data_IF_882589694615
#
_entry.id   IF_882589694615
#
_cell.length_a   1.000
_cell.length_b   1.000
_cell.length_c   1.000
_cell.angle_alpha   90.00
_cell.angle_beta   90.00
_cell.angle_gamma   90.00
#
_symmetry.space_group_name_H-M   'P 1'
#
loop_
_entity.id
_entity.type
_entity.pdbx_description
1 polymer ?
#
# COMPACT_ATOMS: atom_id res chain seq x y z
N UNK A 1 1.34 -13.53 -40.74
CA UNK A 1 1.63 -12.78 -39.49
C UNK A 1 2.69 -13.08 -38.30
N UNK A 2 3.82 -12.81 -38.75
CA UNK A 2 4.95 -13.50 -38.06
C UNK A 2 4.74 -12.38 -36.53
N UNK A 3 4.66 -12.84 -35.49
CA UNK A 3 4.44 -11.96 -34.01
C UNK A 3 6.13 -11.53 -34.28
N UNK A 4 6.45 -10.52 -34.37
CA UNK A 4 7.76 -10.11 -33.55
C UNK A 4 8.08 -10.04 -32.11
N UNK A 5 9.03 -11.28 -31.52
CA UNK A 5 9.19 -11.48 -30.11
C UNK A 5 9.79 -10.28 -29.54
N UNK A 6 9.64 -9.39 -29.00
CA UNK A 6 10.70 -8.61 -28.30
C UNK A 6 11.89 -8.96 -27.32
N UNK A 7 13.16 -9.02 -27.96
CA UNK A 7 14.30 -9.84 -27.05
C UNK A 7 13.97 -8.70 -25.59
N UNK A 8 14.59 -9.56 -24.96
CA UNK A 8 14.30 -9.43 -23.40
C UNK A 8 15.55 -7.90 -23.17
N UNK A 9 15.19 -7.16 -22.85
CA UNK A 9 16.19 -6.01 -22.40
C UNK A 9 16.96 -6.32 -21.68
N UNK A 10 18.28 -6.02 -20.74
CA UNK A 10 19.04 -6.77 -19.85
C UNK A 10 18.68 -5.92 -18.65
N UNK A 11 17.17 -5.53 -18.05
CA UNK A 11 16.53 -4.41 -17.18
C UNK A 11 16.72 -5.00 -15.56
N UNK A 12 17.66 -3.96 -15.17
CA UNK A 12 17.27 -4.73 -14.06
C UNK A 12 16.15 -3.63 -13.15
N UNK A 13 15.20 -4.03 -12.26
CA UNK A 13 13.95 -3.66 -11.74
C UNK A 13 14.81 -3.16 -10.10
N UNK A 14 15.36 -1.91 -9.87
CA UNK A 14 15.11 -1.34 -9.14
C UNK A 14 14.65 -1.39 -7.43
N UNK A 15 13.32 -0.98 -7.84
CA UNK A 15 12.07 -0.86 -6.91
C UNK A 15 11.29 -1.02 -7.26
N UNK A 16 9.99 -1.79 -6.92
CA UNK A 16 8.70 -1.80 -6.72
C UNK A 16 8.31 -1.19 -5.86
N UNK A 17 6.94 -0.60 -6.31
CA UNK A 17 6.01 0.29 -5.10
C UNK A 17 4.69 -0.54 -5.46
N UNK A 18 4.56 -0.75 -4.60
CA UNK A 18 2.70 -1.81 -4.41
C UNK A 18 2.00 -0.75 -3.21
N UNK A 19 0.94 -1.46 -3.72
CA UNK A 19 0.12 -1.17 -2.13
C UNK A 19 0.60 -2.73 -1.00
N UNK A 20 -0.48 -2.59 0.14
CA UNK A 20 0.01 -3.25 1.13
C UNK A 20 -0.95 -4.53 1.37
N UNK A 21 -1.22 -5.27 -0.22
CA UNK A 21 -2.13 -6.60 -0.39
C UNK A 21 -0.59 -7.60 -0.20
N UNK A 22 -0.82 -8.44 0.71
CA UNK A 22 -0.23 -9.61 0.63
C UNK A 22 0.00 -10.50 -0.96
N UNK A 23 -0.43 -10.05 -1.74
CA UNK A 23 -0.40 -11.00 -2.92
C UNK A 23 0.05 -10.04 -3.87
N UNK A 24 0.60 -8.98 -3.22
CA UNK A 24 1.37 -8.06 -4.27
C UNK A 24 3.07 -7.96 -3.80
N UNK A 25 3.07 -8.31 -2.02
CA UNK A 25 4.21 -8.86 -1.89
C UNK A 25 4.55 -9.70 -2.12
N UNK A 26 3.84 -10.99 -2.29
CA UNK A 26 4.33 -12.07 -2.40
C UNK A 26 4.95 -11.79 -4.30
N UNK A 27 4.04 -11.60 -4.90
CA UNK A 27 4.42 -11.78 -5.99
C UNK A 27 5.72 -10.87 -6.42
N UNK A 28 5.84 -9.48 -5.63
CA UNK A 28 7.50 -8.68 -6.27
C UNK A 28 8.59 -9.88 -5.71
N UNK A 29 8.41 -10.55 -4.27
CA UNK A 29 9.38 -11.33 -3.70
C UNK A 29 10.24 -12.36 -4.14
N UNK A 30 8.97 -12.64 -5.13
CA UNK A 30 8.82 -14.34 -6.17
C UNK A 30 9.65 -14.03 -7.20
N UNK A 31 9.38 -12.66 -8.14
CA UNK A 31 9.47 -12.43 -9.33
C UNK A 31 11.28 -11.23 -9.44
N UNK A 32 11.08 -10.37 -8.24
CA UNK A 32 12.02 -9.28 -8.72
C UNK A 32 12.70 -9.30 -6.88
N UNK A 33 13.61 -10.28 -6.74
CA UNK A 33 13.47 -10.52 -4.48
C UNK A 33 14.90 -9.48 -4.96
N UNK A 34 15.83 -9.25 -5.79
CA UNK A 34 16.93 -8.26 -5.74
C UNK A 34 16.09 -6.44 -5.49
N UNK A 35 14.93 -6.69 -5.64
CA UNK A 35 13.97 -4.92 -6.14
C UNK A 35 14.05 -4.77 -4.50
N UNK A 36 13.86 -3.28 -4.47
CA UNK A 36 13.64 -2.63 -3.01
C UNK A 36 12.13 -2.28 -3.28
N UNK A 37 11.33 -3.07 -2.18
CA UNK A 37 9.82 -3.02 -2.32
C UNK A 37 9.68 -2.23 -1.55
N UNK A 38 8.58 -0.84 -1.94
CA UNK A 38 8.71 0.18 -1.57
C UNK A 38 6.58 0.00 -1.32
N UNK A 39 6.13 0.78 -0.01
CA UNK A 39 4.95 0.62 0.22
C UNK A 39 4.28 2.00 -0.50
N UNK A 40 3.05 1.64 -1.08
CA UNK A 40 2.94 3.00 -2.11
C UNK A 40 2.21 4.32 -1.07
N UNK A 41 2.59 5.60 -1.47
CA UNK A 41 2.59 6.65 -0.22
C UNK A 41 1.37 6.67 0.16
N UNK A 42 0.05 6.24 -1.08
CA UNK A 42 -1.22 6.95 -0.73
C UNK A 42 -2.11 6.17 0.52
N UNK A 43 -1.35 4.91 -0.38
CA UNK A 43 -1.88 3.96 0.75
C UNK A 43 -1.86 3.75 2.18
N UNK A 44 -0.59 4.20 2.51
CA UNK A 44 -0.13 4.22 3.52
C UNK A 44 -0.52 5.65 4.50
N UNK A 45 -0.84 6.80 3.98
CA UNK A 45 -1.60 7.91 4.24
C UNK A 45 -3.24 7.89 4.76
N UNK A 46 -3.44 7.11 3.55
CA UNK A 46 -5.14 6.74 3.58
C UNK A 46 -5.21 5.98 4.93
N UNK A 47 -4.41 4.91 4.85
CA UNK A 47 -4.88 4.46 6.48
C UNK A 47 -4.33 5.39 7.41
N UNK A 48 -3.34 5.87 7.52
CA UNK A 48 -3.17 6.45 8.39
C UNK A 48 -4.91 7.76 8.70
N UNK A 49 -4.75 8.21 8.17
CA UNK A 49 -6.73 9.38 7.67
C UNK A 49 -7.57 8.40 8.17
N UNK A 50 -7.78 6.96 7.90
CA UNK A 50 -8.68 6.28 8.30
C UNK A 50 -8.65 6.17 9.58
N UNK A 51 -7.44 5.78 10.47
CA UNK A 51 -7.23 5.95 11.91
C UNK A 51 -7.63 6.91 12.52
N UNK A 52 -7.20 8.03 12.53
CA UNK A 52 -7.29 9.32 12.92
C UNK A 52 -8.71 9.87 12.84
N UNK A 53 -9.22 9.73 12.26
CA UNK A 53 -10.60 9.56 11.98
C UNK A 53 -11.56 8.87 13.24
N UNK A 54 -11.07 7.68 12.77
CA UNK A 54 -11.57 6.33 14.54
C UNK A 54 -11.67 7.13 15.32
N UNK A 55 -10.65 7.76 15.95
CA UNK A 55 -9.94 8.35 17.46
C UNK A 55 -10.84 9.41 17.32
N UNK A 56 -10.91 10.38 16.33
CA UNK A 56 -11.95 11.59 16.27
C UNK A 56 -12.95 11.19 17.11
N UNK A 57 -13.51 10.26 15.99
CA UNK A 57 -15.57 9.75 16.64
C UNK A 57 -15.29 9.22 17.74
N UNK A 58 -14.41 8.34 18.22
CA UNK A 58 -14.48 8.29 19.53
C UNK A 58 -14.49 9.19 21.01
N UNK A 59 -13.21 10.12 20.38
CA UNK A 59 -13.32 11.06 21.53
C UNK A 59 -15.29 11.99 21.70
N UNK A 60 -15.19 12.37 20.62
CA UNK A 60 -16.44 13.07 20.51
C UNK A 60 -17.62 11.85 21.00
N UNK A 61 -17.64 10.86 20.70
CA UNK A 61 -18.50 10.33 21.85
C UNK A 61 -18.56 10.44 22.87
N UNK A 62 -17.20 10.04 23.48
CA UNK A 62 -17.27 10.17 24.89
C UNK A 62 -17.31 11.47 25.46
N UNK A 63 -17.14 12.51 24.82
CA UNK A 63 -17.50 13.84 25.57
C UNK A 63 -18.89 13.75 25.35
N UNK A 64 -19.33 13.58 24.40
CA UNK A 64 -21.59 13.75 24.12
C UNK A 64 -21.89 12.88 25.39
N UNK A 65 -21.32 11.53 25.67
CA UNK A 65 -21.78 10.90 26.81
C UNK A 65 -21.66 11.58 28.54
N UNK A 66 -20.73 12.20 28.44
CA UNK A 66 -20.32 13.08 29.81
C UNK A 66 -21.50 13.89 30.07
N UNK A 67 -21.61 14.61 28.91
CA UNK A 67 -22.67 16.00 28.58
C UNK A 67 -24.00 15.88 28.33
N UNK A 68 -24.27 14.52 28.85
CA UNK A 68 -25.64 13.96 28.54
C UNK A 68 -25.75 13.45 30.03
N UNK A 69 -25.48 14.29 30.93
CA UNK A 69 -25.73 13.84 33.06
C UNK A 69 -26.48 14.79 32.51
#
# INVERSE_FOLDING_TARGET
>A
MKRKKVKRKDIRIRHVETDLSTAFIASVMENCPEATLVFDHFHVVKLMNEKLDDIRRKAYSMEKDVNKR
#
